data_IF_600103977568
#
_entry.id   IF_600103977568
#
_cell.length_a   1.000
_cell.length_b   1.000
_cell.length_c   1.000
_cell.angle_alpha   90.00
_cell.angle_beta   90.00
_cell.angle_gamma   90.00
#
_symmetry.space_group_name_H-M   'P 1'
#
loop_
_entity.id
_entity.type
_entity.pdbx_description
1 polymer ?
#
# COMPACT_ATOMS: atom_id res chain seq x y z
N UNK A 1 0.21 -1.99 2.73
CA UNK A 1 0.05 -2.19 2.03
C UNK A 1 1.25 -2.69 0.76
N UNK A 2 1.35 -3.84 0.74
CA UNK A 2 2.77 -4.38 -0.14
C UNK A 2 2.14 -4.79 -1.52
N UNK A 3 2.79 -4.34 -2.79
CA UNK A 3 2.52 -4.55 -4.19
C UNK A 3 4.19 -5.26 -4.99
N UNK A 4 3.36 -5.96 -5.85
CA UNK A 4 4.81 -6.89 -6.29
C UNK A 4 4.34 -6.85 -8.02
N UNK A 5 4.75 -6.00 -9.24
CA UNK A 5 4.53 -5.68 -10.44
C UNK A 5 4.89 -6.60 -11.13
N UNK A 6 4.27 -6.61 -12.61
CA UNK A 6 4.31 -7.81 -13.09
C UNK A 6 5.81 -7.62 -14.61
N UNK A 7 6.05 -6.39 -14.19
CA UNK A 7 7.32 -5.93 -15.37
C UNK A 7 8.12 -4.18 -14.77
N UNK A 8 9.09 -4.55 -15.25
CA UNK A 8 9.87 -2.95 -15.02
C UNK A 8 9.06 -1.77 -15.43
N UNK A 9 8.08 -2.36 -16.30
CA UNK A 9 7.88 -0.97 -17.10
C UNK A 9 6.82 -0.64 -16.26
N UNK A 10 6.23 -0.93 -15.17
CA UNK A 10 4.89 -1.03 -14.31
C UNK A 10 4.87 0.84 -13.49
N UNK A 11 4.79 1.53 -13.80
CA UNK A 11 4.96 2.70 -13.33
C UNK A 11 4.10 3.04 -12.24
N UNK A 12 5.36 3.39 -11.10
CA UNK A 12 5.13 3.27 -9.57
C UNK A 12 4.68 4.70 -9.32
N UNK A 13 4.69 5.43 -10.77
CA UNK A 13 3.78 7.17 -10.18
C UNK A 13 2.70 6.82 -10.42
N UNK A 14 1.84 6.68 -10.99
CA UNK A 14 0.62 5.82 -11.76
C UNK A 14 -0.05 5.28 -10.62
N UNK A 15 0.76 3.95 -9.48
CA UNK A 15 -0.06 3.14 -8.53
C UNK A 15 -0.23 4.42 -7.21
N UNK A 16 0.83 5.32 -6.99
CA UNK A 16 0.99 6.49 -5.71
C UNK A 16 -0.50 7.00 -5.77
N UNK A 17 -0.44 7.39 -7.59
CA UNK A 17 -1.37 8.87 -7.74
C UNK A 17 -2.98 7.90 -7.66
N UNK A 18 -3.19 6.68 -7.66
CA UNK A 18 -4.49 5.76 -7.59
C UNK A 18 -4.71 5.88 -5.91
N UNK A 19 -3.67 5.42 -5.62
CA UNK A 19 -3.38 5.29 -4.20
C UNK A 19 -3.68 6.58 -3.38
N UNK A 20 -3.07 7.53 -3.33
CA UNK A 20 -3.51 8.88 -3.01
C UNK A 20 -4.62 9.60 -3.54
N UNK A 21 -5.40 9.37 -5.08
CA UNK A 21 -6.56 9.64 -4.94
C UNK A 21 -7.51 8.80 -4.32
N UNK A 22 -7.42 7.32 -3.87
CA UNK A 22 -8.45 6.38 -2.90
C UNK A 22 -8.38 6.34 -1.71
N UNK A 23 -7.23 6.26 -1.49
CA UNK A 23 -6.58 6.84 0.20
C UNK A 23 -5.74 7.99 1.06
N UNK A 24 -6.26 9.08 0.75
CA UNK A 24 -5.63 10.30 1.05
C UNK A 24 -4.54 9.82 2.32
N UNK A 25 -3.46 10.47 2.06
CA UNK A 25 -2.16 10.93 2.76
C UNK A 25 -1.92 9.51 2.79
N UNK A 26 -1.57 8.53 1.77
CA UNK A 26 -1.26 7.22 1.63
C UNK A 26 -0.10 7.81 1.07
N UNK A 27 0.97 7.32 1.76
CA UNK A 27 2.78 7.59 1.34
C UNK A 27 3.34 6.64 0.42
N UNK A 28 4.35 6.55 0.25
CA UNK A 28 5.41 5.67 -0.39
C UNK A 28 6.33 4.96 0.45
N UNK A 29 6.47 3.99 1.14
CA UNK A 29 7.49 2.97 2.27
C UNK A 29 8.74 3.05 1.71
N UNK A 30 8.68 1.90 0.55
CA UNK A 30 9.96 1.45 0.49
C UNK A 30 9.45 1.16 -1.51
N UNK A 31 10.77 1.03 -2.24
CA UNK A 31 10.34 0.58 -3.32
C UNK A 31 11.66 0.19 -3.67
N UNK A 32 11.59 -1.37 -3.86
CA UNK A 32 12.79 -1.58 -4.59
C UNK A 32 12.33 -2.83 -5.78
N UNK A 33 13.10 -3.12 -7.03
CA UNK A 33 13.06 -3.68 -8.34
C UNK A 33 11.50 -3.58 -8.38
N UNK A 34 11.15 -4.76 -8.65
CA UNK A 34 9.50 -4.64 -9.13
C UNK A 34 8.43 -4.62 -7.78
N UNK A 35 8.46 -4.01 -6.59
CA UNK A 35 7.74 -3.80 -5.39
C UNK A 35 7.70 -2.32 -4.81
N UNK A 36 6.58 -2.69 -4.55
CA UNK A 36 6.54 -1.19 -3.92
C UNK A 36 5.64 -1.26 -2.61
N UNK A 37 5.92 -0.66 -1.71
CA UNK A 37 5.42 -0.97 -0.53
C UNK A 37 4.44 0.84 -0.06
N UNK A 38 3.41 1.04 0.12
CA UNK A 38 2.30 1.98 0.96
C UNK A 38 2.20 1.91 2.45
N UNK A 39 2.27 2.85 3.43
CA UNK A 39 1.99 2.90 4.05
C UNK A 39 0.28 4.07 4.09
N UNK A 40 -1.12 3.37 4.41
CA UNK A 40 -2.43 3.79 4.44
C UNK A 40 -2.74 4.32 5.87
N UNK A 41 -2.38 5.40 6.05
CA UNK A 41 -2.98 6.13 7.27
C UNK A 41 -4.19 5.58 8.07
N UNK A 42 -5.44 6.16 6.98
CA UNK A 42 -6.80 6.52 6.57
C UNK A 42 -7.31 5.19 5.54
N UNK A 43 -8.30 3.93 5.98
CA UNK A 43 -8.68 3.59 4.61
C UNK A 43 -9.96 3.46 5.69
N UNK A 44 -11.28 4.08 5.47
CA UNK A 44 -12.92 4.43 5.86
C UNK A 44 -13.19 2.65 5.74
N UNK A 45 -13.34 2.35 4.96
CA UNK A 45 -13.35 0.58 4.41
C UNK A 45 -12.61 -0.48 5.12
N UNK A 46 -11.42 0.17 5.71
CA UNK A 46 -10.47 -0.81 6.55
C UNK A 46 -9.55 -1.52 5.03
N UNK A 47 -9.14 -2.97 5.69
CA UNK A 47 -8.73 -3.79 4.48
C UNK A 47 -9.49 -3.88 3.64
N UNK A 48 -10.73 -4.75 3.95
CA UNK A 48 -12.05 -5.22 2.71
C UNK A 48 -11.67 -3.88 1.81
N UNK A 49 -12.00 -2.89 1.61
CA UNK A 49 -12.10 -1.50 0.72
C UNK A 49 -10.19 -1.60 0.14
N UNK A 50 -9.18 -2.03 0.86
CA UNK A 50 -7.82 -1.60 0.11
C UNK A 50 -8.15 -3.45 -0.74
N UNK A 51 -8.33 -4.32 -0.37
CA UNK A 51 -8.43 -5.53 -1.12
C UNK A 51 -9.23 -5.16 -2.30
N UNK A 52 -10.92 -4.59 -2.57
CA UNK A 52 -11.27 -4.70 -3.23
C UNK A 52 -10.94 -3.57 -4.19
N UNK A 53 -10.37 -2.88 -3.71
CA UNK A 53 -9.41 -1.51 -4.73
C UNK A 53 -8.76 -2.03 -5.58
N UNK A 54 -7.71 -2.84 -4.79
CA UNK A 54 -6.28 -2.94 -5.83
C UNK A 54 -7.18 -4.53 -6.61
N UNK A 55 -7.73 -5.25 -5.90
CA UNK A 55 -8.07 -6.52 -7.01
C UNK A 55 -9.22 -6.26 -8.41
N UNK A 56 -9.99 -4.98 -7.85
CA UNK A 56 -10.81 -4.46 -9.10
C UNK A 56 -9.47 -3.77 -10.51
N UNK A 57 -8.61 -3.46 -9.62
CA UNK A 57 -7.32 -2.20 -10.26
C UNK A 57 -6.47 -3.42 -10.80
N UNK A 58 -6.21 -4.60 -10.33
CA UNK A 58 -4.78 -5.14 -10.18
C UNK A 58 -4.52 -5.11 -11.88
N UNK A 59 -5.30 -5.72 -12.77
CA UNK A 59 -4.89 -5.42 -14.26
C UNK A 59 -3.97 -3.81 -14.54
N UNK A 60 -5.02 -3.17 -14.74
CA UNK A 60 -4.75 -1.65 -15.12
C UNK A 60 -3.35 -1.23 -14.32
N UNK A 61 -3.31 -1.62 -13.31
CA UNK A 61 -2.13 -1.33 -11.97
C UNK A 61 -0.80 -2.35 -12.25
N UNK A 62 -0.88 -3.06 -13.10
CA UNK A 62 -0.07 -3.88 -13.57
C UNK A 62 0.29 -4.99 -12.27
N UNK A 63 -0.47 -4.82 -11.12
CA UNK A 63 0.05 -5.86 -10.14
C UNK A 63 0.09 -7.09 -10.57
N UNK A 64 0.84 -7.82 -10.06
CA UNK A 64 0.80 -9.59 -10.02
C UNK A 64 0.22 -9.88 -8.80
N UNK A 65 1.09 -9.20 -7.51
CA UNK A 65 0.01 -9.76 -6.37
C UNK A 65 0.55 -8.86 -5.10
N UNK A 66 -0.35 -8.54 -4.19
CA UNK A 66 -0.60 -7.99 -3.24
C UNK A 66 -1.06 -8.33 -2.20
N UNK A 67 -0.44 -7.67 -0.63
CA UNK A 67 -0.70 -8.15 0.04
C UNK A 67 -1.02 -6.95 1.24
N UNK A 68 -2.19 -6.84 2.18
CA UNK A 68 -2.49 -5.71 2.84
C UNK A 68 -2.29 -6.47 4.22
N UNK A 69 -1.53 -5.80 5.00
CA UNK A 69 -1.50 -5.98 6.36
C UNK A 69 -1.88 -4.98 7.56
N UNK A 70 -2.64 -5.13 8.09
CA UNK A 70 -2.78 -4.10 9.47
C UNK A 70 -1.96 -4.11 10.36
N UNK A 71 -1.52 -2.88 10.60
CA UNK A 71 -0.82 -2.67 11.41
C UNK A 71 -1.83 -2.46 13.15
N UNK A 72 -1.46 -3.92 13.55
CA UNK A 72 -1.87 -3.40 15.19
C UNK A 72 -1.69 -2.74 16.35
N UNK A 73 -2.55 -2.99 17.27
CA UNK A 73 -2.51 -2.24 18.31
C UNK A 73 -0.79 -2.21 19.33
N UNK A 74 -0.28 -3.61 19.42
CA UNK A 74 0.84 -4.21 19.77
C UNK A 74 1.86 -3.78 18.37
N UNK A 75 1.89 -2.98 17.46
CA UNK A 75 2.49 -2.80 16.47
C UNK A 75 2.84 -1.43 16.52
N UNK A 76 1.60 -0.24 16.55
CA UNK A 76 1.82 1.01 17.13
C UNK A 76 2.84 1.12 18.76
N UNK A 77 2.13 0.48 19.67
CA UNK A 77 2.83 0.06 21.18
C UNK A 77 4.55 0.08 21.17
N UNK A 78 4.51 -0.77 20.23
CA UNK A 78 6.05 -1.05 19.97
C UNK A 78 6.45 0.65 19.21
N UNK A 79 6.14 0.70 18.08
CA UNK A 79 6.92 2.25 17.59
C UNK A 79 7.00 3.48 18.44
N UNK A 80 5.82 3.54 19.72
CA UNK A 80 6.11 3.85 20.54
C UNK A 80 6.67 4.00 21.25
N UNK A 81 6.97 2.66 21.91
CA UNK A 81 8.37 2.02 22.56
C UNK A 81 9.68 2.22 22.18
N UNK A 82 9.79 2.47 20.87
CA UNK A 82 10.74 2.52 19.93
C UNK A 82 11.02 4.09 19.86
N UNK A 83 10.76 4.97 20.12
CA UNK A 83 10.19 6.16 19.84
C UNK A 83 10.70 6.86 18.12
N UNK A 84 9.48 5.97 17.10
CA UNK A 84 9.98 6.03 15.78
C UNK A 84 8.42 7.03 15.80
N UNK A 85 8.07 7.65 16.81
CA UNK A 85 6.62 8.69 16.37
C UNK A 85 7.23 9.45 17.12
#
# INVERSE_FOLDING_TARGET
>A
VKMYLTEPACDAEAITTFMQHRFPSTYLKDQHSAMVEYHVPNAPGGVADIFNQLETNKNALCIKHFSVSQTTLDEVFINFAMGNI
#
